data_IF_834171617486
#
_entry.id   IF_834171617486
#
_cell.length_a   1.000
_cell.length_b   1.000
_cell.length_c   1.000
_cell.angle_alpha   90.00
_cell.angle_beta   90.00
_cell.angle_gamma   90.00
#
_symmetry.space_group_name_H-M   'P 1'
#
loop_
_entity.id
_entity.type
_entity.pdbx_description
1 polymer ?
#
# COMPACT_ATOMS: atom_id res chain seq x y z
N UNK A 1 23.13 -0.01 27.19
CA UNK A 1 21.36 -0.50 27.27
C UNK A 1 21.31 -0.29 25.23
N UNK A 2 21.52 -1.57 24.88
CA UNK A 2 21.00 -1.35 23.20
C UNK A 2 19.68 -0.79 22.90
N UNK A 3 19.47 0.08 22.15
CA UNK A 3 18.03 0.55 22.09
C UNK A 3 17.82 -0.36 20.78
N UNK A 4 17.11 -1.46 20.96
CA UNK A 4 16.41 -1.95 20.19
C UNK A 4 15.48 -1.12 19.52
N UNK A 5 16.47 -0.48 18.52
CA UNK A 5 15.53 -0.10 17.85
C UNK A 5 14.45 -0.62 16.50
N UNK A 6 13.58 -0.71 17.10
CA UNK A 6 12.35 -1.69 16.17
C UNK A 6 12.49 -1.48 14.63
N UNK A 7 12.31 -2.01 13.57
CA UNK A 7 12.44 -1.73 12.13
C UNK A 7 10.71 -2.04 11.68
N UNK A 8 11.13 -1.16 10.46
CA UNK A 8 9.52 -1.42 10.01
C UNK A 8 9.74 -2.74 8.91
N UNK A 9 8.60 -3.41 9.11
CA UNK A 9 8.49 -4.52 8.67
C UNK A 9 7.76 -4.33 7.20
N UNK A 10 7.56 -3.19 6.48
CA UNK A 10 7.23 -2.80 5.32
C UNK A 10 8.76 -2.63 4.71
N UNK A 11 9.94 -1.81 5.12
CA UNK A 11 10.81 -1.12 4.12
C UNK A 11 12.23 -1.45 5.40
N UNK A 12 11.54 -1.99 6.31
CA UNK A 12 13.09 -1.97 6.77
C UNK A 12 13.77 -1.09 7.48
N UNK A 13 12.99 0.23 7.23
CA UNK A 13 13.55 1.53 8.20
C UNK A 13 13.55 1.34 9.74
N UNK A 14 14.21 2.12 9.84
CA UNK A 14 14.79 2.35 11.81
C UNK A 14 13.26 2.72 12.65
N UNK A 15 13.20 3.10 13.43
CA UNK A 15 12.53 3.71 14.77
C UNK A 15 10.71 3.47 13.79
N UNK A 16 10.53 2.30 14.30
CA UNK A 16 8.98 1.88 13.52
C UNK A 16 8.05 2.44 15.05
N UNK A 17 6.83 1.85 14.64
CA UNK A 17 5.60 2.33 15.75
C UNK A 17 5.05 1.12 15.12
N UNK A 18 3.85 1.38 16.15
CA UNK A 18 2.74 0.31 15.35
C UNK A 18 1.89 1.60 14.91
N UNK A 19 1.31 1.38 13.49
CA UNK A 19 0.68 2.23 12.94
C UNK A 19 -0.60 0.72 12.22
N UNK A 20 -1.64 1.21 12.60
CA UNK A 20 -2.71 0.51 11.62
C UNK A 20 -2.69 -0.89 11.90
N UNK A 21 -2.60 -1.50 12.90
CA UNK A 21 -2.22 -2.69 12.89
C UNK A 21 -0.32 -3.89 12.73
N UNK A 22 0.11 -2.61 12.62
CA UNK A 22 1.63 -3.26 12.23
C UNK A 22 2.63 -2.42 12.81
N UNK A 23 3.78 -2.75 12.47
CA UNK A 23 5.21 -2.16 13.21
C UNK A 23 5.99 -1.68 11.97
N UNK A 24 5.09 -0.35 11.76
CA UNK A 24 5.67 0.62 10.17
C UNK A 24 6.79 1.96 10.58
N UNK A 25 7.52 2.39 9.61
CA UNK A 25 7.95 3.61 10.26
C UNK A 25 6.92 5.01 9.47
N UNK A 26 6.79 5.98 9.69
CA UNK A 26 6.39 7.56 9.50
C UNK A 26 6.12 7.52 7.55
N UNK A 27 7.04 7.03 7.03
CA UNK A 27 6.82 7.25 5.82
C UNK A 27 5.95 6.13 5.25
N UNK A 28 5.35 4.81 5.56
CA UNK A 28 4.96 3.67 5.34
C UNK A 28 3.28 4.25 5.89
N UNK A 29 3.41 4.26 7.46
CA UNK A 29 1.98 5.29 7.75
C UNK A 29 1.31 6.08 6.79
N UNK A 30 2.08 7.12 6.54
CA UNK A 30 1.47 8.15 5.70
C UNK A 30 0.83 7.52 4.22
N UNK A 31 2.08 7.12 3.62
CA UNK A 31 1.71 6.49 2.04
C UNK A 31 0.77 5.40 2.95
N UNK A 32 0.52 4.11 3.57
CA UNK A 32 -0.36 3.38 3.41
C UNK A 32 -2.18 4.51 3.70
N UNK A 33 -2.03 5.39 4.49
CA UNK A 33 -3.11 6.61 4.77
C UNK A 33 -3.65 7.20 3.60
N UNK A 34 -3.00 7.45 3.00
CA UNK A 34 -2.86 8.57 1.36
C UNK A 34 -3.88 7.36 0.58
N UNK A 35 -2.93 6.17 0.36
CA UNK A 35 -3.39 5.31 -0.39
C UNK A 35 -4.93 5.09 0.06
N UNK A 36 -5.15 4.44 1.35
CA UNK A 36 -6.71 3.96 1.24
C UNK A 36 -7.81 5.06 0.93
N UNK A 37 -7.02 5.64 1.98
CA UNK A 37 -8.05 7.36 1.83
C UNK A 37 -8.71 8.18 0.66
N UNK A 38 -7.77 8.01 -0.15
CA UNK A 38 -7.87 8.04 -1.84
C UNK A 38 -8.01 7.43 -2.75
N UNK A 39 -8.07 6.05 -1.97
CA UNK A 39 -8.19 5.21 -3.11
C UNK A 39 -7.71 4.66 -4.12
N UNK A 40 -6.28 4.76 -4.09
CA UNK A 40 -5.56 4.96 -4.93
C UNK A 40 -5.14 3.54 -5.26
N UNK A 41 -5.37 3.29 -6.71
CA UNK A 41 -5.11 2.02 -7.69
C UNK A 41 -3.20 2.38 -8.22
N UNK A 42 -2.77 1.00 -7.99
CA UNK A 42 -1.46 1.11 -8.43
C UNK A 42 -1.04 -0.09 -9.41
N UNK A 43 -0.39 0.11 -10.34
CA UNK A 43 0.06 -1.11 -10.88
C UNK A 43 1.33 -1.57 -10.90
N UNK A 44 1.81 -2.57 -10.75
CA UNK A 44 3.46 -2.93 -11.02
C UNK A 44 3.60 -2.88 -11.90
N UNK A 45 4.74 -2.45 -12.86
CA UNK A 45 5.62 -1.78 -14.31
C UNK A 45 6.53 -3.41 -14.03
N UNK A 46 7.28 -3.84 -13.07
CA UNK A 46 7.53 -4.89 -13.57
C UNK A 46 7.62 -6.51 -14.01
N UNK A 47 7.24 -6.56 -15.22
CA UNK A 47 6.93 -7.94 -15.82
C UNK A 47 8.42 -8.60 -16.88
N UNK A 48 8.51 -9.31 -16.07
CA UNK A 48 10.22 -9.88 -16.39
C UNK A 48 9.56 -11.18 -17.32
N UNK A 49 10.46 -10.92 -18.56
CA UNK A 49 9.96 -12.17 -19.57
C UNK A 49 10.28 -13.75 -19.49
N UNK A 50 10.43 -13.86 -18.04
CA UNK A 50 10.99 -15.58 -17.88
C UNK A 50 10.04 -15.86 -16.49
N UNK A 51 9.38 -14.85 -15.82
CA UNK A 51 9.20 -15.55 -14.33
C UNK A 51 7.41 -14.73 -14.12
N UNK A 52 6.31 -15.50 -13.95
CA UNK A 52 5.23 -15.34 -13.98
C UNK A 52 5.40 -14.62 -12.43
N UNK A 53 5.50 -12.92 -12.07
CA UNK A 53 5.25 -12.44 -11.08
C UNK A 53 6.29 -12.50 -10.18
N UNK A 54 7.62 -11.52 -10.80
CA UNK A 54 8.71 -10.63 -9.62
C UNK A 54 8.37 -9.48 -9.07
N UNK A 55 8.11 -10.04 -7.66
CA UNK A 55 7.80 -9.01 -6.73
C UNK A 55 9.17 -8.31 -6.40
N UNK A 56 8.74 -6.59 -6.42
CA UNK A 56 9.89 -5.65 -6.30
C UNK A 56 9.96 -5.94 -4.90
N UNK A 57 11.58 -5.43 -4.99
CA UNK A 57 12.10 -5.65 -3.39
C UNK A 57 11.60 -4.12 -2.78
N UNK A 58 11.40 -4.17 -1.79
CA UNK A 58 11.30 -2.99 -0.56
C UNK A 58 12.25 -2.79 0.18
N UNK A 59 12.68 -1.57 0.13
CA UNK A 59 13.70 -1.75 0.84
C UNK A 59 13.68 0.49 1.13
N UNK A 60 14.39 0.82 2.40
CA UNK A 60 14.20 2.21 2.81
C UNK A 60 13.89 2.99 1.60
N UNK A 61 15.47 2.95 1.48
CA UNK A 61 15.73 3.95 -0.34
C UNK A 61 15.22 4.24 -1.32
N UNK A 62 14.44 2.36 -1.71
CA UNK A 62 13.91 2.06 -2.91
C UNK A 62 12.52 1.89 -2.98
N UNK A 63 11.68 2.20 -1.71
CA UNK A 63 10.54 2.17 -1.33
C UNK A 63 9.40 2.93 -1.88
N UNK A 64 9.69 4.04 -2.91
CA UNK A 64 9.25 4.37 -3.78
C UNK A 64 8.89 4.14 -5.48
N UNK A 65 9.90 3.23 -5.72
CA UNK A 65 10.05 2.43 -7.02
C UNK A 65 8.98 2.04 -7.26
N UNK A 66 8.11 1.01 -6.56
CA UNK A 66 7.25 0.71 -7.02
C UNK A 66 6.13 0.07 -5.74
N UNK A 67 4.87 1.36 -6.16
CA UNK A 67 4.01 1.96 -5.08
C UNK A 67 2.74 0.60 -5.22
N UNK A 68 2.79 -0.28 -6.25
CA UNK A 68 2.15 -1.42 -6.18
C UNK A 68 2.47 -2.89 -4.95
N UNK A 69 3.90 -2.78 -5.50
CA UNK A 69 4.59 -4.05 -4.38
C UNK A 69 4.68 -3.65 -2.96
N UNK A 70 4.92 -1.97 -2.91
CA UNK A 70 4.60 -1.07 -1.68
C UNK A 70 3.33 -1.30 -0.94
N UNK A 71 2.30 -1.22 -1.58
CA UNK A 71 0.85 -1.40 -0.90
C UNK A 71 0.88 -2.46 -0.55
N UNK A 72 0.77 -3.58 -1.35
CA UNK A 72 0.85 -5.27 -1.20
C UNK A 72 1.54 -5.30 -0.22
N UNK A 73 2.77 -5.24 0.22
CA UNK A 73 3.65 -5.61 1.32
C UNK A 73 3.21 -4.73 2.71
N UNK A 74 2.01 -3.63 3.08
CA UNK A 74 1.37 -2.84 3.59
C UNK A 74 0.62 -4.10 4.43
N UNK A 75 -0.23 -4.59 3.17
CA UNK A 75 -1.17 -5.26 3.56
C UNK A 75 -0.85 -6.84 3.93
N UNK A 76 0.34 -7.73 2.98
CA UNK A 76 0.80 -8.75 3.61
C UNK A 76 1.32 -8.47 5.34
N UNK A 77 1.95 -7.59 5.80
CA UNK A 77 2.92 -7.08 6.84
C UNK A 77 1.43 -7.11 8.07
N UNK A 78 0.35 -7.19 7.99
CA UNK A 78 -0.88 -6.86 8.68
C UNK A 78 -1.52 -5.18 8.87
N UNK A 79 -1.01 -4.65 7.97
CA UNK A 79 -1.61 -3.07 7.80
C UNK A 79 -3.38 -2.99 7.66
N UNK A 80 -4.22 -3.22 8.81
CA UNK A 80 -5.62 -2.98 8.00
C UNK A 80 -6.23 -1.61 8.06
N UNK A 81 -6.60 -1.35 6.64
CA UNK A 81 -7.53 -0.27 6.01
C UNK A 81 -8.69 0.22 7.41
N UNK A 82 -9.12 -0.84 7.74
CA UNK A 82 -10.71 -0.59 8.68
C UNK A 82 -9.99 0.34 9.72
N UNK A 83 -9.00 0.33 10.22
CA UNK A 83 -8.23 1.00 11.32
C UNK A 83 -8.31 2.48 11.26
N UNK A 84 -7.98 2.87 9.50
CA UNK A 84 -7.63 4.20 9.43
C UNK A 84 -9.18 4.60 9.40
N UNK A 85 -10.57 4.49 9.18
CA UNK A 85 -11.93 4.33 9.18
C UNK A 85 -12.28 4.86 10.90
N UNK A 86 -12.21 3.93 11.89
CA UNK A 86 -12.04 4.00 13.32
C UNK A 86 -11.22 5.16 13.80
N UNK A 87 -10.29 5.37 13.39
CA UNK A 87 -9.59 6.59 13.53
C UNK A 87 -10.15 7.75 12.93
N UNK A 88 -10.98 8.19 12.31
CA UNK A 88 -11.53 9.45 11.85
C UNK A 88 -12.75 9.63 12.56
N UNK A 89 -13.63 8.29 13.74
CA UNK A 89 -14.91 9.02 14.16
C UNK A 89 -14.43 9.30 16.07
N UNK A 90 -13.26 8.80 16.44
CA UNK A 90 -12.95 9.01 17.53
C UNK A 90 -11.93 9.98 17.96
N UNK A 91 -11.71 11.03 16.95
CA UNK A 91 -11.06 11.87 17.12
C UNK A 91 -11.35 13.76 18.00
N UNK A 92 -13.10 13.38 18.66
CA UNK A 92 -13.77 14.53 19.25
C UNK A 92 -13.27 14.14 20.30
N UNK A 93 -13.26 12.95 21.16
CA UNK A 93 -13.19 12.49 22.68
C UNK A 93 -12.15 12.21 22.86
N UNK A 94 -10.68 12.26 22.60
CA UNK A 94 -9.48 12.18 23.70
C UNK A 94 -8.76 13.15 23.25
N UNK A 95 -8.60 13.95 22.30
CA UNK A 95 -7.61 15.37 22.00
C UNK A 95 -7.36 16.20 22.94
N UNK A 96 -7.13 15.76 24.25
CA UNK A 96 -6.00 16.94 25.14
C UNK A 96 -4.68 16.31 24.84
N UNK A 97 -3.84 16.95 23.47
CA UNK A 97 -2.67 17.21 23.61
C UNK A 97 -2.17 16.21 22.29
N UNK A 98 -1.77 17.11 21.29
CA UNK A 98 -0.53 16.83 20.32
C UNK A 98 -1.22 16.27 18.67
N UNK A 99 -1.01 17.45 17.68
CA UNK A 99 -0.68 17.15 16.37
C UNK A 99 -2.07 17.32 15.73
N UNK A 100 -2.17 18.15 14.86
CA UNK A 100 -3.12 18.97 14.11
C UNK A 100 -2.58 18.24 12.66
N UNK A 101 -3.95 17.41 12.20
CA UNK A 101 -4.16 17.33 10.90
C UNK A 101 -5.47 17.28 10.21
N UNK A 102 -5.51 18.01 9.43
CA UNK A 102 -6.89 18.61 8.63
C UNK A 102 -8.05 18.15 8.21
N UNK A 103 -8.70 18.43 8.80
CA UNK A 103 -9.81 17.74 8.18
C UNK A 103 -10.25 17.70 6.79
N UNK A 104 -10.97 16.74 5.95
CA UNK A 104 -12.02 16.53 4.98
C UNK A 104 -11.31 14.76 4.93
N UNK A 105 -12.51 13.84 4.94
CA UNK A 105 -12.95 12.73 5.03
C UNK A 105 -13.60 12.22 3.89
N UNK A 106 -13.37 11.37 3.56
CA UNK A 106 -14.04 10.93 2.38
C UNK A 106 -15.10 9.28 3.05
N UNK A 107 -16.42 9.48 2.47
CA UNK A 107 -17.47 8.90 2.00
C UNK A 107 -17.12 7.24 2.38
N UNK A 108 -18.21 6.66 2.98
CA UNK A 108 -18.51 5.21 3.75
C UNK A 108 -18.65 4.29 2.68
N UNK A 109 -17.49 3.65 1.62
CA UNK A 109 -17.89 2.79 1.04
C UNK A 109 -16.50 1.63 1.33
N UNK A 110 -17.06 0.08 1.39
CA UNK A 110 -16.17 -1.11 1.75
C UNK A 110 -15.22 -0.62 0.96
N UNK A 111 -13.41 -0.92 1.18
CA UNK A 111 -12.42 -0.93 0.16
C UNK A 111 -12.96 -2.41 -0.38
N UNK A 112 -13.26 -2.74 -1.25
CA UNK A 112 -12.48 -4.21 -1.84
C UNK A 112 -11.88 -3.80 -2.64
N UNK A 113 -10.08 -5.25 -2.08
CA UNK A 113 -9.54 -4.87 -3.27
C UNK A 113 -9.87 -5.18 -4.72
N UNK A 114 -9.32 -4.22 -5.29
CA UNK A 114 -9.48 -4.64 -7.09
C UNK A 114 -9.18 -5.88 -7.38
N UNK A 115 -9.79 -7.00 -7.79
CA UNK A 115 -9.09 -7.85 -8.59
C UNK A 115 -9.02 -7.40 -10.16
N UNK A 116 -8.70 -6.08 -10.30
CA UNK A 116 -8.22 -5.86 -11.33
C UNK A 116 -7.04 -5.49 -12.31
N UNK A 117 -6.37 -6.18 -12.44
CA UNK A 117 -5.07 -6.63 -12.53
C UNK A 117 -5.04 -7.33 -13.89
N UNK A 118 -6.41 -8.33 -13.90
CA UNK A 118 -6.50 -9.52 -14.56
C UNK A 118 -6.60 -9.02 -15.95
N UNK A 119 -8.15 -7.99 -16.13
CA UNK A 119 -8.55 -7.34 -17.14
C UNK A 119 -7.93 -6.87 -18.28
N UNK A 120 -6.30 -6.20 -18.07
CA UNK A 120 -5.58 -5.78 -18.52
C UNK A 120 -4.85 -6.73 -19.55
N UNK A 121 -4.53 -7.69 -18.46
CA UNK A 121 -3.53 -9.21 -18.99
C UNK A 121 -4.56 -9.86 -19.88
N UNK A 122 -5.94 -9.86 -19.93
CA UNK A 122 -6.79 -10.25 -21.37
C UNK A 122 -6.94 -9.34 -22.32
N UNK A 123 -6.76 -7.93 -22.14
CA UNK A 123 -6.74 -7.03 -23.58
C UNK A 123 -5.68 -7.36 -24.10
N UNK A 124 -4.66 -7.63 -23.83
CA UNK A 124 -2.66 -7.93 -24.29
C UNK A 124 -2.34 -9.12 -24.74
N UNK A 125 -3.07 -10.44 -23.98
CA UNK A 125 -3.46 -11.30 -24.76
C UNK A 125 -3.94 -11.27 -26.18
N UNK A 126 -5.13 -10.54 -26.15
CA UNK A 126 -6.26 -10.74 -27.08
C UNK A 126 -5.63 -9.83 -28.22
N UNK A 127 -4.58 -8.74 -27.82
CA UNK A 127 -4.33 -7.91 -28.77
C UNK A 127 -3.06 -8.89 -29.52
N UNK A 128 -2.06 -9.93 -29.18
CA UNK A 128 -1.10 -10.88 -29.11
C UNK A 128 -1.86 -11.73 -30.22
N UNK A 129 -2.89 -12.25 -30.02
CA UNK A 129 -3.48 -13.32 -30.87
C UNK A 129 -4.33 -13.12 -32.31
N UNK A 130 -4.32 -11.54 -31.89
CA UNK A 130 -4.79 -10.87 -33.20
C UNK A 130 -3.52 -10.63 -34.15
N UNK A 131 -2.43 -10.58 -33.91
CA UNK A 131 -1.05 -10.29 -34.66
C UNK A 131 -0.84 -11.22 -35.49
N UNK A 132 -1.14 -12.82 -34.54
CA UNK A 132 -0.23 -13.90 -35.34
C UNK A 132 -1.33 -14.78 -36.33
N UNK A 133 -2.86 -14.29 -36.44
CA UNK A 133 -3.46 -14.44 -37.28
C UNK A 133 -3.68 -13.65 -39.06
N UNK A 134 -2.63 -12.52 -38.71
CA UNK A 134 -2.70 -11.93 -39.66
C UNK A 134 -1.21 -12.34 -40.96
N UNK A 135 -0.51 -13.51 -40.71
CA UNK A 135 -0.08 -14.18 -41.34
C UNK A 135 -0.46 -15.18 -41.93
#
# INVERSE_FOLDING_TARGET
MLIKTAKCLVCGARNAKQHYGSWCCNGCKGFFWRTISCRRNYICLNVNNNSVFVKCEIEHGRRNSCRACRLERCLKVGMDPNLIRDSWGKSTALRSRDENWDETGPSQRAFTLPETGMKKARRLEKRQRKSEIKE
#
